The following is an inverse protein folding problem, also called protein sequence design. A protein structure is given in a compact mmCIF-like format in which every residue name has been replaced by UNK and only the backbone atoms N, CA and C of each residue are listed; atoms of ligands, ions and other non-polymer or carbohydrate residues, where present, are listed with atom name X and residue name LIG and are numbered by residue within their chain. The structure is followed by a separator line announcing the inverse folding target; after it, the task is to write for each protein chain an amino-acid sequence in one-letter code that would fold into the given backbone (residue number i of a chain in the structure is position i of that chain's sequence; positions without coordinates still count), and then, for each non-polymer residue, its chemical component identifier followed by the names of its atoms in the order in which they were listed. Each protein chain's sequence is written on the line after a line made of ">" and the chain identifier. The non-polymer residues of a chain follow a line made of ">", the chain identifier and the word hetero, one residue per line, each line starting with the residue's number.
data_IF_777621887019
#
_entry.id   IF_777621887019
#
_cell.length_a   1.000
_cell.length_b   1.000
_cell.length_c   1.000
_cell.angle_alpha   90.00
_cell.angle_beta   90.00
_cell.angle_gamma   90.00
#
_symmetry.space_group_name_H-M   'P 1'
#
loop_
_entity.id
_entity.type
_entity.pdbx_description
1 polymer ?
#
# COMPACT_ATOMS: atom_id res chain seq x y z
N UNK A 1 12.11 -9.71 34.11
CA UNK A 1 10.74 -10.32 32.99
C UNK A 1 9.85 -9.03 32.42
N UNK A 2 9.62 -8.15 32.11
CA UNK A 2 8.43 -7.04 31.85
C UNK A 2 7.54 -7.80 31.01
N UNK A 3 6.54 -8.44 31.23
CA UNK A 3 5.41 -8.97 30.98
C UNK A 3 4.69 -7.66 29.66
N UNK A 4 5.36 -7.40 28.68
CA UNK A 4 4.53 -6.51 27.97
C UNK A 4 3.44 -6.91 27.13
N UNK A 5 2.15 -6.26 27.99
CA UNK A 5 0.90 -6.41 27.79
C UNK A 5 1.60 -6.05 25.50
N UNK A 6 0.92 -7.12 25.23
CA UNK A 6 0.72 -6.52 23.30
C UNK A 6 -0.11 -5.90 23.35
N UNK A 7 -0.06 -4.18 23.24
CA UNK A 7 -0.96 -3.80 22.98
C UNK A 7 -1.22 -3.94 21.37
N UNK A 8 -2.75 -4.57 20.77
CA UNK A 8 -2.96 -4.57 19.32
C UNK A 8 -2.67 -2.92 18.73
N UNK A 9 -1.79 -2.61 18.57
CA UNK A 9 -1.30 -1.04 17.73
C UNK A 9 -2.03 -0.46 16.62
N UNK A 10 -2.92 -1.49 16.06
CA UNK A 10 -3.75 -1.15 14.92
C UNK A 10 -5.07 -1.30 15.36
N UNK A 11 -5.57 -1.84 16.47
CA UNK A 11 -6.87 -1.81 17.05
C UNK A 11 -7.81 -0.49 16.49
N UNK A 12 -9.03 -0.24 15.98
CA UNK A 12 -9.70 1.07 15.88
C UNK A 12 -8.95 2.04 15.02
N UNK A 13 -7.49 1.53 13.99
CA UNK A 13 -6.90 2.65 13.32
C UNK A 13 -7.92 2.50 12.21
N UNK A 14 -7.96 3.51 11.54
CA UNK A 14 -8.61 3.65 10.39
C UNK A 14 -7.42 3.88 8.95
N UNK A 15 -7.28 2.80 8.48
CA UNK A 15 -6.16 2.65 7.24
C UNK A 15 -7.14 2.36 6.04
N UNK A 16 -6.86 3.23 5.32
CA UNK A 16 -7.12 3.26 3.76
C UNK A 16 -5.44 2.53 3.31
N UNK A 17 -6.29 1.17 2.22
CA UNK A 17 -5.62 0.18 1.65
C UNK A 17 -6.06 -0.09 0.39
N UNK A 18 -4.61 0.82 -0.38
CA UNK A 18 -4.61 0.75 -1.99
C UNK A 18 -4.39 -0.22 -2.63
N UNK A 19 -4.99 -0.45 -3.44
CA UNK A 19 -4.21 -2.03 -4.39
C UNK A 19 -4.01 -1.34 -5.56
N UNK A 20 -3.29 -1.50 -6.55
CA UNK A 20 -2.44 -1.09 -7.62
C UNK A 20 -1.89 -2.22 -8.73
N UNK A 21 -2.15 -1.74 -9.86
CA UNK A 21 -1.94 -3.00 -10.77
C UNK A 21 -0.36 -3.85 -10.65
N UNK A 22 0.12 -4.38 -9.53
CA UNK A 22 0.77 -5.38 -9.67
C UNK A 22 0.61 -6.79 -9.29
N UNK A 23 -0.34 -7.09 -9.77
CA UNK A 23 -1.08 -8.35 -9.97
C UNK A 23 -0.51 -9.40 -9.15
N UNK A 24 0.95 -9.81 -9.44
CA UNK A 24 1.21 -11.18 -9.01
C UNK A 24 1.53 -11.17 -7.53
N UNK A 25 1.60 -9.74 -6.91
CA UNK A 25 1.67 -10.21 -5.57
C UNK A 25 0.24 -10.03 -5.14
N UNK A 26 -0.78 -9.57 -5.67
CA UNK A 26 -2.42 -9.49 -4.80
C UNK A 26 -2.72 -10.53 -3.70
N UNK A 27 -2.17 -11.59 -4.43
CA UNK A 27 -3.20 -13.10 -2.97
C UNK A 27 -2.09 -12.72 -1.50
N UNK A 28 -0.65 -12.64 -2.28
CA UNK A 28 0.35 -12.24 -0.92
C UNK A 28 -0.01 -10.71 0.19
N UNK A 29 -0.52 -9.76 -0.91
CA UNK A 29 -1.29 -8.76 -0.17
C UNK A 29 -2.60 -8.68 0.65
N UNK A 30 -3.62 -9.45 -0.01
CA UNK A 30 -5.03 -9.87 0.43
C UNK A 30 -4.51 -11.26 1.76
N UNK A 31 -3.61 -11.99 2.19
CA UNK A 31 -3.80 -13.07 3.15
C UNK A 31 -2.79 -11.79 4.62
N UNK A 32 -1.98 -10.72 3.94
CA UNK A 32 -1.36 -9.79 4.83
C UNK A 32 -2.84 -8.73 5.16
N UNK A 33 -4.07 -8.69 4.43
CA UNK A 33 -4.87 -7.71 4.93
C UNK A 33 -5.84 -8.29 5.57
N UNK A 34 -5.99 -9.58 5.44
CA UNK A 34 -7.27 -10.44 6.60
C UNK A 34 -5.91 -10.43 8.02
N UNK A 35 -5.00 -10.67 8.04
CA UNK A 35 -4.47 -10.49 9.59
C UNK A 35 -4.66 -9.35 10.32
N UNK A 36 -4.55 -8.34 9.33
CA UNK A 36 -4.67 -6.68 9.85
C UNK A 36 -6.37 -6.36 9.78
N UNK A 37 -6.92 -6.66 9.37
CA UNK A 37 -8.46 -6.92 9.91
C UNK A 37 -9.04 -7.72 11.14
N UNK A 38 -8.48 -8.73 11.23
CA UNK A 38 -7.90 -9.78 12.65
C UNK A 38 -7.29 -8.91 13.53
N UNK A 39 -6.79 -8.03 13.36
CA UNK A 39 -5.94 -7.00 14.44
C UNK A 39 -6.97 -5.84 15.26
N UNK A 40 -8.37 -6.13 14.55
CA UNK A 40 -9.83 -4.56 14.97
C UNK A 40 -8.93 -3.24 14.26
N UNK A 41 -8.46 -3.19 12.95
CA UNK A 41 -7.92 -2.03 12.01
C UNK A 41 -9.67 -2.05 11.65
N UNK A 42 -10.03 -0.43 10.77
CA UNK A 42 -11.02 -0.49 10.14
C UNK A 42 -10.34 -0.12 8.86
N UNK A 43 -10.69 -0.72 7.72
CA UNK A 43 -10.16 -0.66 6.08
C UNK A 43 -11.18 0.17 5.73
N UNK A 44 -10.43 1.24 4.75
CA UNK A 44 -11.34 1.66 3.46
C UNK A 44 -10.14 0.98 2.62
N UNK A 45 -10.83 0.07 1.52
CA UNK A 45 -10.46 -0.32 0.32
C UNK A 45 -10.61 0.37 -0.20
N UNK A 46 -9.23 0.90 -1.72
CA UNK A 46 -9.40 1.66 -2.57
C UNK A 46 -8.95 0.64 -3.77
N UNK A 47 -9.26 1.02 -4.83
CA UNK A 47 -7.84 0.14 -6.41
C UNK A 47 -8.06 1.11 -6.72
N UNK A 48 -6.88 1.38 -7.74
CA UNK A 48 -6.59 2.18 -9.30
C UNK A 48 -7.55 1.23 -10.21
N UNK A 49 -7.93 2.23 -10.97
CA UNK A 49 -8.69 1.72 -12.15
C UNK A 49 -8.38 0.80 -12.69
N UNK A 50 -6.79 0.30 -13.15
CA UNK A 50 -6.59 -0.58 -13.76
C UNK A 50 -6.78 -2.47 -12.85
N UNK A 51 -6.79 -2.44 -11.52
CA UNK A 51 -6.80 -3.31 -10.57
C UNK A 51 -8.22 -3.40 -10.41
N UNK A 52 -9.07 -2.41 -10.79
CA UNK A 52 -10.72 -2.39 -10.39
C UNK A 52 -11.53 -3.24 -11.89
N UNK A 53 -11.12 -3.12 -12.93
CA UNK A 53 -11.36 -3.09 -14.14
C UNK A 53 -10.55 -3.96 -14.99
N UNK A 54 -9.34 -4.86 -14.83
CA UNK A 54 -8.83 -5.51 -15.89
C UNK A 54 -8.70 -7.19 -14.64
N UNK A 55 -8.83 -7.64 -16.09
CA UNK A 55 -8.88 -9.33 -15.45
C UNK A 55 -7.43 -9.93 -15.90
N UNK A 56 -6.25 -10.41 -15.90
CA UNK A 56 -5.45 -10.57 -16.03
C UNK A 56 -5.37 -12.38 -15.57
N UNK A 57 -4.22 -12.92 -15.93
CA UNK A 57 -3.90 -14.50 -15.75
C UNK A 57 -3.44 -14.89 -13.84
N UNK A 58 -3.36 -13.66 -13.18
CA UNK A 58 -3.47 -14.23 -11.56
C UNK A 58 -4.80 -14.14 -10.79
N UNK A 59 -6.08 -13.83 -11.80
CA UNK A 59 -7.58 -13.57 -11.02
C UNK A 59 -7.89 -12.41 -11.97
N UNK A 60 -9.39 -12.35 -11.95
CA UNK A 60 -10.74 -11.28 -12.47
C UNK A 60 -10.84 -10.15 -11.62
N UNK A 61 -10.57 -9.56 -11.77
CA UNK A 61 -11.33 -8.12 -11.23
C UNK A 61 -12.42 -7.87 -10.40
N UNK A 62 -13.00 -8.67 -10.67
CA UNK A 62 -14.49 -9.30 -9.74
C UNK A 62 -14.84 -10.00 -8.76
N UNK A 63 -13.40 -11.01 -8.76
CA UNK A 63 -13.51 -11.99 -7.52
C UNK A 63 -12.09 -11.31 -6.64
N UNK A 64 -11.63 -10.89 -7.41
CA UNK A 64 -10.92 -9.77 -5.77
C UNK A 64 -11.14 -8.80 -5.65
N UNK A 65 -12.67 -7.94 -6.77
CA UNK A 65 -13.34 -7.03 -5.74
C UNK A 65 -14.37 -7.85 -4.28
N UNK A 66 -15.05 -8.84 -4.96
CA UNK A 66 -15.59 -9.49 -3.60
C UNK A 66 -14.74 -9.64 -2.60
N UNK A 67 -13.60 -10.77 -2.99
CA UNK A 67 -13.22 -11.11 -1.62
C UNK A 67 -12.93 -9.92 -0.87
N UNK A 68 -12.18 -8.81 -1.62
CA UNK A 68 -11.68 -7.62 -0.37
C UNK A 68 -12.91 -7.19 0.20
N UNK A 69 -14.06 -6.72 -0.40
CA UNK A 69 -14.98 -6.04 -0.13
C UNK A 69 -15.83 -7.18 1.44
N UNK A 70 -15.98 -8.66 0.85
CA UNK A 70 -16.31 -9.41 1.94
C UNK A 70 -15.17 -9.45 3.48
N UNK A 71 -13.76 -9.35 3.13
CA UNK A 71 -13.22 -9.25 4.56
C UNK A 71 -12.81 -7.80 5.07
N UNK A 72 -13.19 -7.21 4.36
CA UNK A 72 -13.54 -5.47 5.00
C UNK A 72 -14.77 -4.94 5.53
N UNK A 73 -15.73 -5.38 4.92
CA UNK A 73 -17.02 -5.07 5.05
C UNK A 73 -17.20 -3.94 4.41
N UNK A 74 -16.44 -3.37 3.94
CA UNK A 74 -16.69 -2.50 3.31
C UNK A 74 -16.47 -2.21 1.55
N UNK A 75 -17.20 -1.31 0.91
CA UNK A 75 -17.08 -1.26 -0.94
C UNK A 75 -16.02 -0.49 -1.03
N UNK A 76 -15.50 -0.97 -2.21
CA UNK A 76 -14.11 -0.45 -2.81
C UNK A 76 -14.53 1.10 -3.38
N UNK A 77 -13.40 2.04 -2.80
CA UNK A 77 -13.22 2.88 -3.77
C UNK A 77 -12.29 3.17 -4.88
N UNK A 78 -13.18 3.53 -6.26
CA UNK A 78 -12.11 3.42 -6.94
C UNK A 78 -12.43 4.59 -8.21
N UNK A 79 -12.96 5.69 -7.53
CA UNK A 79 -12.77 6.85 -8.76
C UNK A 79 -12.29 7.62 -7.93
N UNK A 80 -11.97 8.59 -8.21
CA UNK A 80 -10.79 9.92 -7.85
C UNK A 80 -12.15 10.95 -6.99
N UNK A 81 -13.31 10.71 -7.53
CA UNK A 81 -14.55 11.50 -6.32
C UNK A 81 -14.55 10.78 -5.39
N UNK A 82 -14.38 9.52 -5.33
CA UNK A 82 -14.56 8.37 -4.20
C UNK A 82 -13.30 8.67 -3.00
N UNK A 83 -12.21 9.42 -3.46
CA UNK A 83 -10.90 9.32 -2.59
C UNK A 83 -10.88 10.91 -2.31
N UNK A 84 -11.16 11.75 -3.18
CA UNK A 84 -11.11 13.42 -2.70
C UNK A 84 -11.36 13.45 -1.57
N UNK A 85 -12.30 13.41 -0.69
CA UNK A 85 -12.59 13.44 0.52
C UNK A 85 -11.84 12.83 1.74
N UNK A 86 -11.01 12.02 1.20
CA UNK A 86 -10.18 11.00 2.65
C UNK A 86 -9.39 12.29 3.02
N UNK A 87 -8.70 13.56 2.78
CA UNK A 87 -8.35 13.99 3.46
C UNK A 87 -8.79 15.26 4.01
N UNK A 88 -9.90 16.08 3.41
CA UNK A 88 -10.65 17.54 3.85
C UNK A 88 -11.59 16.69 5.17
N UNK A 89 -12.26 15.15 4.93
CA UNK A 89 -13.01 14.89 6.30
C UNK A 89 -12.30 14.24 7.04
N UNK A 90 -10.87 13.86 7.09
CA UNK A 90 -10.12 13.42 7.89
C UNK A 90 -10.39 12.18 8.64
N UNK A 91 -10.84 11.14 7.03
CA UNK A 91 -11.19 9.86 7.35
C UNK A 91 -10.09 8.62 7.62
N UNK A 92 -8.88 8.89 7.67
CA UNK A 92 -7.54 7.97 7.75
C UNK A 92 -6.64 8.60 9.14
N UNK A 93 -6.01 7.43 9.35
CA UNK A 93 -5.30 7.80 10.17
C UNK A 93 -3.65 7.67 9.49
N UNK A 94 -3.89 6.49 8.79
CA UNK A 94 -2.73 6.02 7.68
C UNK A 94 -2.96 5.51 5.87
N UNK A 95 -2.13 5.77 5.29
CA UNK A 95 -2.66 5.33 4.12
C UNK A 95 -1.61 4.29 3.34
N UNK A 96 -1.67 3.07 3.16
CA UNK A 96 -1.09 1.73 2.65
C UNK A 96 -1.32 1.45 1.28
N UNK A 97 -0.25 1.56 0.48
CA UNK A 97 -0.16 1.53 -0.99
C UNK A 97 0.49 0.25 -1.03
N UNK A 98 -0.45 -0.87 -1.37
CA UNK A 98 0.06 -2.13 -1.43
C UNK A 98 -0.48 -3.13 -2.31
N UNK A 99 0.13 -3.62 -3.69
CA UNK A 99 1.04 -3.63 -4.04
C UNK A 99 1.44 -2.27 -4.89
N UNK A 100 3.05 -1.56 -4.78
CA UNK A 100 2.78 -0.31 -5.55
C UNK A 100 3.12 -0.55 -6.76
N UNK A 101 2.61 -0.47 -7.62
CA UNK A 101 3.14 -0.61 -8.95
C UNK A 101 4.62 0.56 -9.59
N UNK A 102 5.32 0.08 -10.41
CA UNK A 102 6.61 1.10 -10.84
C UNK A 102 6.27 1.97 -11.23
N UNK A 103 4.63 2.03 -12.03
CA UNK A 103 3.65 3.40 -12.39
C UNK A 103 3.22 4.21 -11.85
N UNK A 104 2.46 4.04 -10.83
CA UNK A 104 2.59 4.25 -9.48
C UNK A 104 3.16 4.89 -8.46
N UNK A 105 4.53 4.67 -8.45
CA UNK A 105 5.31 5.14 -7.93
C UNK A 105 5.88 6.14 -8.95
N UNK A 106 6.31 5.81 -9.89
CA UNK A 106 6.23 6.89 -11.21
C UNK A 106 5.32 8.51 -11.04
N UNK A 107 4.30 8.25 -10.91
CA UNK A 107 3.08 9.40 -10.78
C UNK A 107 3.47 10.39 -9.24
N UNK A 108 3.62 9.17 -8.29
CA UNK A 108 3.47 9.85 -6.93
C UNK A 108 4.99 10.70 -6.77
N UNK A 109 6.05 10.15 -7.18
CA UNK A 109 7.26 10.84 -7.34
C UNK A 109 7.52 12.25 -8.15
N UNK A 110 6.31 12.40 -9.38
CA UNK A 110 6.30 13.18 -9.82
C UNK A 110 5.46 13.84 -10.15
N UNK A 111 4.25 13.50 -8.68
CA UNK A 111 3.22 14.54 -7.98
C UNK A 111 1.80 14.72 -9.65
N UNK A 112 1.83 13.49 -10.26
CA UNK A 112 0.61 13.62 -11.02
C UNK A 112 -0.01 12.56 -10.42
N UNK A 113 -1.37 13.46 -10.89
CA UNK A 113 -2.77 12.92 -9.97
C UNK A 113 -3.60 12.84 -11.03
N UNK A 114 -3.70 11.87 -11.44
CA UNK A 114 -4.39 11.74 -12.65
C UNK A 114 -5.19 10.18 -12.55
N UNK A 115 -5.32 9.50 -11.43
CA UNK A 115 -5.97 8.51 -10.94
C UNK A 115 -6.36 8.59 -9.84
N UNK A 116 -6.92 7.53 -9.30
CA UNK A 116 -7.76 6.91 -7.66
C UNK A 116 -6.33 6.44 -6.79
N UNK A 117 -5.86 5.68 -7.53
CA UNK A 117 -4.39 5.72 -5.99
C UNK A 117 -3.60 6.90 -5.93
N UNK A 118 -3.08 7.71 -6.92
CA UNK A 118 -2.42 8.78 -7.08
C UNK A 118 -3.16 10.23 -6.09
N UNK A 119 -4.91 10.10 -6.37
CA UNK A 119 -5.10 11.38 -5.56
C UNK A 119 -6.05 10.86 -4.38
N UNK A 120 -5.95 9.34 -3.38
CA UNK A 120 -5.83 9.10 -2.47
C UNK A 120 -4.81 9.26 -1.24
N UNK A 121 -3.81 9.05 -2.26
CA UNK A 121 -2.35 9.52 -1.52
C UNK A 121 -2.54 11.17 -1.61
N UNK A 122 -2.53 11.70 -2.62
CA UNK A 122 -2.44 13.31 -2.52
C UNK A 122 -3.53 14.04 -1.07
N UNK A 123 -4.64 13.10 -1.39
CA UNK A 123 -5.49 14.09 -0.25
C UNK A 123 -5.14 13.36 0.93
N UNK A 124 -4.51 12.29 1.05
CA UNK A 124 -4.48 12.08 2.48
C UNK A 124 -3.00 12.76 3.36
N UNK A 125 -2.01 13.49 2.02
CA UNK A 125 -0.91 14.08 2.88
C UNK A 125 -1.15 15.55 3.30
N UNK A 126 -2.19 15.75 2.92
CA UNK A 126 -2.81 17.40 3.07
C UNK A 126 -3.21 17.12 4.39
N UNK A 127 -3.00 16.65 5.41
CA UNK A 127 -3.43 16.16 6.32
C UNK A 127 -1.69 15.60 7.32
N UNK A 128 -0.81 15.67 6.32
CA UNK A 128 0.70 15.28 6.88
C UNK A 128 0.95 13.89 7.64
N UNK A 129 -0.10 12.99 7.40
CA UNK A 129 -0.25 11.85 7.84
C UNK A 129 0.54 10.77 6.50
N UNK A 130 0.90 9.80 7.60
CA UNK A 130 1.64 8.61 6.38
C UNK A 130 1.51 7.66 5.79
N UNK A 131 2.19 7.56 4.45
CA UNK A 131 1.76 6.71 3.84
C UNK A 131 2.97 5.57 3.68
N UNK A 132 2.62 4.17 3.97
CA UNK A 132 3.36 3.27 3.27
C UNK A 132 3.14 2.68 2.05
N UNK A 133 4.52 2.29 1.62
CA UNK A 133 4.72 1.55 0.18
C UNK A 133 5.38 0.56 0.30
N UNK A 134 4.66 -0.55 -0.48
CA UNK A 134 4.60 -2.03 -0.37
C UNK A 134 5.17 -2.11 -1.78
N UNK A 135 6.61 -1.92 -2.53
CA UNK A 135 7.17 -1.92 -3.71
C UNK A 135 6.91 -3.26 -4.35
N UNK A 136 6.31 -3.00 -5.44
CA UNK A 136 6.25 -4.35 -6.56
C UNK A 136 6.68 -3.88 -7.74
N UNK A 137 7.53 -4.30 -8.51
CA UNK A 137 7.62 -3.85 -9.68
C UNK A 137 8.67 -4.87 -10.27
N UNK A 138 8.68 -4.76 -11.54
CA UNK A 138 9.73 -5.29 -12.42
C UNK A 138 11.17 -4.44 -13.18
N UNK A 139 11.19 -3.42 -12.75
CA UNK A 139 11.93 -2.44 -13.10
C UNK A 139 12.56 -1.80 -12.07
N UNK A 140 12.43 -2.15 -11.00
CA UNK A 140 13.12 -1.62 -9.94
C UNK A 140 14.36 -0.96 -9.49
N UNK A 141 15.57 -2.25 -10.24
CA UNK A 141 16.51 -1.49 -10.41
C UNK A 141 16.87 -1.02 -11.50
N UNK A 142 16.52 -0.22 -12.35
CA UNK A 142 16.37 0.07 -13.60
C UNK A 142 15.49 1.41 -13.76
N UNK A 143 14.07 1.85 -14.26
CA UNK A 143 13.83 3.20 -14.81
C UNK A 143 12.70 3.52 -13.27
N UNK A 144 12.46 2.15 -12.30
CA UNK A 144 11.44 2.90 -11.22
C UNK A 144 12.67 3.13 -10.04
N UNK A 145 13.89 2.85 -9.92
CA UNK A 145 15.29 3.42 -9.43
C UNK A 145 15.20 4.36 -9.18
N UNK A 146 15.47 5.41 -9.78
CA UNK A 146 15.02 7.13 -9.47
C UNK A 146 13.56 7.56 -8.98
N UNK A 147 12.71 7.00 -9.17
CA UNK A 147 11.50 7.30 -8.62
C UNK A 147 10.64 6.46 -7.16
N UNK A 148 11.57 5.31 -6.61
CA UNK A 148 11.94 4.62 -5.47
C UNK A 148 12.69 5.77 -4.49
N UNK A 149 13.73 6.16 -5.00
CA UNK A 149 14.70 6.70 -4.49
C UNK A 149 13.91 8.62 -3.87
N UNK A 150 13.39 8.76 -5.26
CA UNK A 150 12.64 10.59 -4.66
C UNK A 150 11.47 9.97 -3.46
N UNK A 151 10.77 9.20 -3.77
CA UNK A 151 9.77 8.74 -2.33
C UNK A 151 10.63 8.41 -1.58
N UNK A 152 11.63 7.67 -1.48
CA UNK A 152 12.51 7.66 0.16
C UNK A 152 12.64 8.44 0.34
N UNK A 153 13.20 9.68 -0.09
CA UNK A 153 13.64 11.08 0.60
C UNK A 153 12.04 12.10 0.56
N UNK A 154 11.09 11.66 0.73
CA UNK A 154 9.69 12.66 1.18
C UNK A 154 9.14 12.31 2.26
N UNK A 155 9.13 13.85 3.32
CA UNK A 155 8.18 13.28 4.19
C UNK A 155 7.05 12.69 4.11
N UNK A 156 6.32 11.93 5.10
CA UNK A 156 5.65 10.90 5.48
C UNK A 156 5.53 9.49 4.57
N UNK A 157 6.35 9.31 4.02
CA UNK A 157 6.70 8.01 3.09
C UNK A 157 7.63 6.91 4.02
N UNK A 158 6.69 5.89 3.93
CA UNK A 158 7.56 4.29 4.97
C UNK A 158 7.35 3.60 3.76
N UNK A 159 8.40 2.86 3.69
CA UNK A 159 8.12 1.94 2.59
C UNK A 159 8.62 0.70 3.81
N UNK A 160 7.49 -0.58 3.78
CA UNK A 160 7.74 -2.18 3.91
C UNK A 160 8.79 -2.49 3.28
N UNK A 161 10.02 -3.15 4.12
CA UNK A 161 11.04 -3.93 3.88
C UNK A 161 11.45 -4.62 2.38
N UNK A 162 11.73 -4.43 1.38
CA UNK A 162 12.42 -4.56 0.33
C UNK A 162 12.93 -5.23 -0.28
N UNK A 163 13.03 -6.43 -1.30
CA UNK A 163 14.31 -7.13 -2.09
C UNK A 163 14.12 -7.32 -3.39
N UNK A 164 14.93 -7.63 -4.22
CA UNK A 164 14.98 -8.74 -5.36
C UNK A 164 14.23 -9.64 -5.15
N UNK A 165 13.06 -9.37 -6.04
CA UNK A 165 12.28 -10.89 -6.43
C UNK A 165 12.90 -12.18 -6.81
N UNK A 166 13.58 -11.86 -7.85
CA UNK A 166 14.37 -12.96 -8.29
C UNK A 166 15.52 -12.52 -8.51
N UNK A 167 16.82 -12.70 -8.15
CA UNK A 167 18.48 -12.43 -9.05
C UNK A 167 18.74 -12.65 -10.32
N UNK A 168 18.02 -14.37 -10.15
CA UNK A 168 18.52 -14.39 -11.67
C UNK A 168 17.97 -14.46 -12.93
N UNK A 169 16.62 -14.67 -12.71
CA UNK A 169 15.58 -14.63 -13.82
C UNK A 169 14.87 -13.06 -13.89
N UNK A 170 15.09 -12.29 -12.50
CA UNK A 170 14.19 -10.99 -12.78
C UNK A 170 15.21 -10.00 -12.01
N UNK A 171 16.40 -10.05 -13.04
CA UNK A 171 17.54 -9.59 -12.28
C UNK A 171 17.11 -7.76 -11.85
N UNK A 172 15.99 -7.22 -12.76
CA UNK A 172 15.40 -5.60 -12.24
C UNK A 172 14.55 -5.68 -11.25
N UNK A 173 13.91 -6.64 -11.26
CA UNK A 173 12.38 -6.68 -10.33
C UNK A 173 12.40 -6.37 -8.70
N UNK A 174 12.23 -5.52 -7.87
CA UNK A 174 11.63 -5.68 -6.71
C UNK A 174 10.85 -6.09 -5.83
N UNK A 175 10.81 -6.73 -4.90
CA UNK A 175 9.24 -6.80 -4.47
C UNK A 175 9.54 -6.83 -2.87
N UNK A 176 8.58 -6.32 -2.31
CA UNK A 176 8.21 -5.67 -0.83
C UNK A 176 8.13 -7.30 0.02
N UNK A 177 8.77 -7.34 1.14
CA UNK A 177 8.52 -8.72 2.10
C UNK A 177 6.40 -8.75 2.81
N UNK A 178 5.83 -8.86 2.26
CA UNK A 178 4.68 -9.18 2.91
C UNK A 178 4.30 -9.40 4.46
N UNK A 179 5.01 -9.82 4.99
CA UNK A 179 5.30 -10.44 6.33
C UNK A 179 6.01 -9.04 7.25
N UNK A 180 5.67 -8.26 6.85
CA UNK A 180 6.89 -6.52 7.53
C UNK A 180 5.24 -5.87 7.34
N UNK A 181 4.44 -5.87 6.68
CA UNK A 181 3.34 -5.05 6.44
C UNK A 181 2.99 -3.96 7.70
N UNK A 182 2.21 -5.36 8.75
CA UNK A 182 1.07 -4.90 9.23
C UNK A 182 2.54 -3.98 10.53
N UNK A 183 3.53 -4.49 11.29
CA UNK A 183 4.46 -3.63 11.69
C UNK A 183 5.25 -2.62 11.28
N UNK A 184 5.61 -2.58 9.67
CA UNK A 184 6.25 -1.14 8.62
C UNK A 184 4.13 -0.23 9.56
N UNK A 185 3.33 -0.51 9.16
CA UNK A 185 2.20 0.26 9.38
C UNK A 185 1.76 0.89 10.44
N UNK A 186 2.36 -0.16 11.88
CA UNK A 186 2.93 0.33 12.87
C UNK A 186 4.05 1.56 13.52
N UNK A 187 4.88 1.13 12.71
CA UNK A 187 6.33 2.13 12.83
C UNK A 187 5.53 3.70 11.85
N UNK A 188 4.95 3.26 11.32
CA UNK A 188 4.75 4.73 10.49
C UNK A 188 3.76 5.22 10.73
N UNK A 189 2.69 4.71 11.49
CA UNK A 189 1.88 5.52 12.63
C UNK A 189 2.44 6.54 13.94
N UNK A 190 4.05 5.84 14.27
CA UNK A 190 5.10 6.27 15.10
C UNK A 190 6.11 7.16 14.40
N UNK A 191 5.28 7.64 13.27
CA UNK A 191 6.24 8.25 11.75
C UNK A 191 8.37 7.90 11.93
N UNK A 192 8.10 6.59 12.23
CA UNK A 192 9.74 6.39 12.12
C UNK A 192 9.05 5.03 10.65
N UNK A 193 10.24 4.89 10.27
CA UNK A 193 10.40 3.77 9.23
C UNK A 193 11.43 2.59 10.04
N UNK A 194 10.90 1.60 9.63
CA UNK A 194 11.54 0.08 10.15
C UNK A 194 12.21 -0.09 9.44
N UNK A 195 13.50 -0.53 10.19
CA UNK A 195 14.74 -1.16 9.55
C UNK A 195 14.78 -2.63 9.90
N UNK A 196 15.81 -3.23 8.94
CA UNK A 196 16.38 -2.65 7.76
C UNK A 196 15.26 -2.83 7.05
N UNK A 197 15.50 -1.72 5.81
CA UNK A 197 14.82 -1.11 4.65
C UNK A 197 14.87 -2.15 3.72
N UNK A 198 16.26 -2.58 3.05
CA UNK A 198 16.84 -3.45 2.26
C UNK A 198 16.96 -5.20 2.76
N UNK A 199 16.66 -6.16 1.98
CA UNK A 199 16.46 -7.40 2.83
C UNK A 199 17.66 -7.99 2.17
#
# INVERSE_FOLDING_TARGET
>A
MKGGFFIVKLEGKKIGFVFTGSFCTFRKTIEELKKIVKEKAKIIPIMSEHSYTMDTKFGNAFDFINEIEDITNEKILHTIQDVEPLGPKDMLDILVVTPASGNTMAKLANDIIDGTATMAVKSHLRRERPVVIGISTNNGLSGAGENIGKLLNRKHFYFVPFRQDNPITKPRSLVFDSTYLSKTIEYALDNEQIQPIIL
#
